data_IF_183844410099
#
_entry.id   IF_183844410099
#
_cell.length_a   1.000
_cell.length_b   1.000
_cell.length_c   1.000
_cell.angle_alpha   90.00
_cell.angle_beta   90.00
_cell.angle_gamma   90.00
#
_symmetry.space_group_name_H-M   'P 1'
#
loop_
_entity.id
_entity.type
_entity.pdbx_description
1 polymer ?
#
# COMPACT_ATOMS: atom_id res chain seq x y z
N UNK A 1 14.77 10.49 15.46
CA UNK A 1 16.15 10.68 14.42
C UNK A 1 16.46 12.17 13.52
N UNK A 2 17.67 12.37 13.41
CA UNK A 2 18.17 13.11 12.65
C UNK A 2 17.60 13.26 11.27
N UNK A 3 16.59 14.29 10.68
CA UNK A 3 15.82 14.00 9.52
C UNK A 3 17.25 14.08 8.71
N UNK A 4 18.02 13.18 7.74
CA UNK A 4 19.18 13.17 7.21
C UNK A 4 18.40 14.07 5.66
N UNK A 5 18.99 15.15 5.58
CA UNK A 5 18.46 16.37 4.83
C UNK A 5 18.76 15.21 3.39
N UNK A 6 17.80 15.40 2.46
CA UNK A 6 18.18 14.42 1.31
C UNK A 6 18.54 15.26 0.30
N UNK A 7 19.42 15.62 -0.61
CA UNK A 7 19.79 15.98 -1.34
C UNK A 7 19.59 15.75 -2.92
N UNK A 8 18.34 15.97 -3.35
CA UNK A 8 17.59 16.12 -4.04
C UNK A 8 18.50 16.13 -5.76
N UNK A 9 19.79 16.98 -5.77
CA UNK A 9 20.43 17.01 -7.13
C UNK A 9 21.13 15.78 -7.45
N UNK A 10 21.88 14.74 -5.80
CA UNK A 10 22.50 13.69 -6.52
C UNK A 10 21.67 12.12 -5.75
N UNK A 11 19.87 12.49 -6.20
CA UNK A 11 19.47 11.55 -6.26
C UNK A 11 19.33 10.56 -7.42
N UNK A 12 19.91 9.51 -7.38
CA UNK A 12 20.06 8.47 -8.49
C UNK A 12 18.64 7.89 -8.43
N UNK A 13 18.17 6.82 -9.92
CA UNK A 13 16.63 6.81 -9.91
C UNK A 13 16.99 5.27 -9.35
N UNK A 14 17.64 4.52 -9.33
CA UNK A 14 17.49 3.10 -7.99
C UNK A 14 17.35 3.57 -7.00
N UNK A 15 17.71 4.85 -6.03
CA UNK A 15 17.20 5.49 -4.56
C UNK A 15 15.93 5.92 -4.75
N UNK A 16 15.32 6.00 -5.66
CA UNK A 16 13.42 6.28 -5.78
C UNK A 16 12.79 5.67 -4.73
N UNK A 17 12.72 4.53 -4.67
CA UNK A 17 12.17 3.71 -3.92
C UNK A 17 12.16 4.25 -2.45
N UNK A 18 13.50 3.78 -1.55
CA UNK A 18 13.92 4.30 -0.66
C UNK A 18 13.59 5.44 -0.07
N UNK A 19 14.04 6.96 -0.83
CA UNK A 19 13.85 8.10 -1.11
C UNK A 19 12.49 8.18 -0.73
N UNK A 20 11.48 7.58 -1.65
CA UNK A 20 9.77 8.13 -1.60
C UNK A 20 9.51 7.59 -0.30
N UNK A 21 9.72 6.30 0.11
CA UNK A 21 9.43 5.53 1.28
C UNK A 21 9.57 6.73 2.30
N UNK A 22 10.97 7.19 2.45
CA UNK A 22 10.99 8.24 3.56
C UNK A 22 10.14 9.57 3.74
N UNK A 23 10.15 10.20 2.27
CA UNK A 23 9.24 11.48 2.24
C UNK A 23 8.02 11.04 2.67
N UNK A 24 7.81 9.70 2.25
CA UNK A 24 5.94 9.37 2.53
C UNK A 24 5.48 8.99 3.74
N UNK A 25 6.75 8.21 4.29
CA UNK A 25 6.37 8.37 5.55
C UNK A 25 6.34 9.95 6.75
N UNK A 26 6.73 10.99 6.34
CA UNK A 26 7.05 12.38 6.85
C UNK A 26 5.34 13.03 6.90
N UNK A 27 5.18 12.35 5.28
CA UNK A 27 3.64 13.37 4.52
C UNK A 27 2.90 12.34 5.79
N UNK A 28 2.54 10.72 5.44
CA UNK A 28 1.43 9.95 6.52
C UNK A 28 1.49 10.68 7.83
N UNK A 29 2.81 10.99 8.75
CA UNK A 29 3.02 11.40 10.35
C UNK A 29 2.67 12.32 10.34
N UNK A 30 2.68 13.73 9.01
CA UNK A 30 2.56 14.60 9.76
C UNK A 30 1.11 15.48 10.36
N UNK A 31 1.19 16.03 11.65
CA UNK A 31 -0.07 16.66 12.14
C UNK A 31 -0.44 17.77 12.15
N UNK A 32 0.75 18.72 12.00
CA UNK A 32 0.25 19.99 12.36
C UNK A 32 1.40 21.03 11.14
N UNK A 33 0.81 21.96 11.29
CA UNK A 33 0.88 23.07 9.86
C UNK A 33 2.64 23.18 9.54
N UNK A 34 2.82 23.31 10.58
CA UNK A 34 4.97 23.31 10.68
C UNK A 34 5.47 22.00 10.38
N UNK A 35 4.94 20.78 10.12
CA UNK A 35 4.72 19.49 9.92
C UNK A 35 3.93 19.55 8.33
N UNK A 36 3.52 19.78 7.92
CA UNK A 36 2.52 19.43 6.50
C UNK A 36 3.60 20.26 5.89
N UNK A 37 3.90 21.42 5.88
CA UNK A 37 4.75 22.03 5.11
C UNK A 37 5.79 21.65 3.97
N UNK A 38 6.89 21.59 5.03
CA UNK A 38 8.00 21.00 4.51
C UNK A 38 7.95 19.60 4.19
N UNK A 39 6.65 18.90 4.24
CA UNK A 39 6.71 16.99 4.30
C UNK A 39 5.94 17.39 2.54
N UNK A 40 5.03 18.26 2.72
CA UNK A 40 4.75 18.31 1.25
C UNK A 40 5.35 18.74 -0.10
N UNK A 41 6.31 19.76 0.35
CA UNK A 41 7.38 20.53 0.11
C UNK A 41 8.13 19.71 -0.54
N UNK A 42 8.86 18.89 0.39
CA UNK A 42 9.90 17.69 0.54
C UNK A 42 9.34 16.68 -0.78
N UNK A 43 8.21 16.13 -0.52
CA UNK A 43 7.54 15.11 -1.36
C UNK A 43 7.50 15.92 -3.20
N UNK A 44 7.09 17.21 -3.55
CA UNK A 44 6.95 17.99 -4.36
C UNK A 44 8.18 17.64 -5.08
N UNK A 45 9.48 18.66 -4.62
CA UNK A 45 10.94 18.36 -5.02
C UNK A 45 11.18 17.19 -5.58
N UNK A 46 11.16 15.78 -4.83
CA UNK A 46 10.98 14.67 -5.41
C UNK A 46 10.47 14.31 -6.54
N UNK A 47 9.68 14.80 -6.43
CA UNK A 47 8.07 14.17 -7.71
C UNK A 47 9.08 15.35 -9.00
N UNK A 48 9.75 16.40 -8.82
CA UNK A 48 10.43 17.39 -9.35
C UNK A 48 11.48 16.32 -10.06
N UNK A 49 12.07 15.16 -9.28
CA UNK A 49 13.65 15.02 -9.72
C UNK A 49 13.05 13.51 -10.43
N UNK A 50 12.00 12.82 -9.81
CA UNK A 50 11.30 11.59 -10.58
C UNK A 50 10.96 11.88 -12.31
N UNK A 51 10.63 13.21 -12.38
CA UNK A 51 10.36 13.72 -13.77
C UNK A 51 11.79 13.98 -14.39
N UNK A 52 12.18 14.83 -13.90
CA UNK A 52 13.52 15.25 -15.20
C UNK A 52 14.46 14.13 -14.86
N UNK A 53 14.54 13.00 -14.48
CA UNK A 53 15.27 11.84 -14.44
C UNK A 53 14.98 10.65 -15.29
N UNK A 54 13.56 10.95 -15.36
CA UNK A 54 12.36 9.21 -15.12
C UNK A 54 11.23 9.86 -16.31
N UNK A 55 10.63 10.34 -15.92
CA UNK A 55 8.64 10.26 -17.03
C UNK A 55 9.40 11.24 -17.91
N UNK A 56 10.58 12.13 -17.88
CA UNK A 56 10.58 12.67 -19.08
C UNK A 56 11.39 12.36 -20.13
N UNK A 57 11.92 11.24 -19.88
CA UNK A 57 12.61 10.11 -21.22
C UNK A 57 11.67 8.79 -21.50
N UNK A 58 11.23 9.29 -22.66
CA UNK A 58 10.81 7.72 -22.83
C UNK A 58 11.20 6.11 -23.42
N UNK A 59 12.62 6.57 -23.47
CA UNK A 59 13.54 5.35 -23.69
C UNK A 59 13.60 4.74 -22.25
N UNK A 60 13.71 5.03 -21.02
CA UNK A 60 13.77 4.62 -19.90
C UNK A 60 12.72 4.25 -19.40
N UNK A 61 11.26 4.86 -19.81
CA UNK A 61 10.04 4.36 -19.87
C UNK A 61 10.00 2.95 -20.06
N UNK A 62 10.16 3.39 -21.42
CA UNK A 62 9.99 1.72 -22.23
C UNK A 62 11.07 0.46 -22.56
N UNK A 63 12.23 0.89 -21.88
CA UNK A 63 13.48 -0.49 -21.68
C UNK A 63 13.94 -0.50 -20.24
N UNK A 64 13.66 0.51 -18.96
CA UNK A 64 13.80 -0.01 -18.06
C UNK A 64 12.19 0.15 -16.60
N UNK A 65 12.13 -1.38 -17.74
CA UNK A 65 10.59 -1.70 -16.43
C UNK A 65 10.49 -1.49 -15.48
N UNK A 66 11.79 -2.53 -14.68
CA UNK A 66 11.87 -2.32 -13.19
C UNK A 66 11.39 -1.04 -12.27
N UNK A 67 12.57 0.35 -13.26
CA UNK A 67 12.14 1.82 -12.59
C UNK A 67 11.40 2.34 -13.21
N UNK A 68 10.68 2.48 -14.50
CA UNK A 68 9.24 2.90 -15.09
C UNK A 68 8.26 2.04 -14.26
N UNK A 69 7.98 1.30 -13.99
CA UNK A 69 7.05 0.42 -13.33
C UNK A 69 6.94 0.79 -11.80
N UNK A 70 7.96 1.09 -10.94
CA UNK A 70 7.97 1.95 -10.02
C UNK A 70 7.61 3.63 -9.79
N UNK A 71 8.04 4.21 -10.83
CA UNK A 71 7.55 5.41 -10.58
C UNK A 71 5.87 5.76 -10.96
N UNK A 72 5.38 4.77 -11.81
CA UNK A 72 3.83 4.59 -12.06
C UNK A 72 3.30 4.85 -10.68
N UNK A 73 3.84 3.63 -10.23
CA UNK A 73 3.05 3.20 -9.05
C UNK A 73 3.58 4.48 -7.54
N UNK A 74 4.69 5.22 -7.75
CA UNK A 74 4.80 6.18 -6.71
C UNK A 74 3.55 7.03 -6.43
N UNK A 75 3.65 7.61 -8.29
CA UNK A 75 3.03 8.70 -8.82
C UNK A 75 1.31 8.35 -8.32
N UNK A 76 1.07 7.14 -8.18
CA UNK A 76 -0.28 6.80 -8.13
C UNK A 76 -0.77 6.42 -6.70
N UNK A 77 0.40 6.19 -5.91
CA UNK A 77 0.51 6.43 -4.27
C UNK A 77 0.19 7.46 -3.69
N UNK A 78 0.79 8.55 -4.42
CA UNK A 78 0.54 10.07 -3.85
C UNK A 78 -0.66 10.79 -4.41
N UNK A 79 -1.37 9.82 -5.63
CA UNK A 79 -3.09 10.22 -6.27
C UNK A 79 -3.47 10.12 -4.78
N UNK A 80 -3.40 8.75 -4.45
CA UNK A 80 -4.15 8.06 -3.15
C UNK A 80 -4.27 8.70 -1.78
N UNK A 81 -3.24 9.26 -1.77
CA UNK A 81 -2.47 9.57 -0.23
C UNK A 81 -2.83 11.09 0.27
N UNK A 82 -2.38 12.00 -0.52
CA UNK A 82 -2.30 13.14 -0.92
C UNK A 82 -2.78 13.77 0.11
N UNK A 83 -3.93 13.56 0.63
CA UNK A 83 -4.74 14.01 1.76
C UNK A 83 -4.91 12.81 2.48
N UNK A 84 -4.51 12.78 3.94
CA UNK A 84 -4.73 11.34 4.62
C UNK A 84 -6.13 11.01 5.11
N UNK A 85 -6.50 10.03 5.56
CA UNK A 85 -7.85 9.73 5.52
C UNK A 85 -8.24 10.38 7.11
N UNK A 86 -7.77 9.80 8.27
CA UNK A 86 -7.92 10.54 8.82
C UNK A 86 -8.23 11.77 9.53
N UNK A 87 -7.53 12.82 8.36
CA UNK A 87 -7.48 14.31 8.61
C UNK A 87 -8.89 14.79 8.03
N UNK A 88 -9.11 13.81 6.96
CA UNK A 88 -10.02 13.73 5.36
C UNK A 88 -11.63 13.74 6.56
N UNK A 89 -11.67 12.83 7.22
CA UNK A 89 -12.83 12.63 8.58
C UNK A 89 -12.87 13.16 10.04
N UNK A 90 -11.67 13.90 10.24
CA UNK A 90 -11.87 14.24 11.38
C UNK A 90 -12.91 14.92 11.66
N UNK A 91 -13.72 14.55 12.51
CA UNK A 91 -14.89 15.21 12.90
C UNK A 91 -14.91 15.82 14.62
N UNK A 92 -14.67 17.20 14.96
CA UNK A 92 -14.81 17.73 15.98
C UNK A 92 -15.61 17.55 16.94
N UNK A 93 -15.50 17.50 18.17
CA UNK A 93 -16.09 16.63 19.49
C UNK A 93 -16.22 18.19 20.58
N UNK A 94 -15.90 19.35 20.63
CA UNK A 94 -15.41 20.06 21.46
C UNK A 94 -15.13 21.42 20.57
N UNK A 95 -14.93 22.27 20.95
CA UNK A 95 -14.20 24.02 20.47
C UNK A 95 -13.19 23.62 20.06
N UNK A 96 -11.82 23.22 20.70
CA UNK A 96 -10.94 23.31 20.35
C UNK A 96 -10.85 22.30 19.30
N UNK A 97 -11.84 21.05 18.89
CA UNK A 97 -11.60 20.21 18.10
C UNK A 97 -12.18 20.87 16.75
N UNK A 98 -13.00 21.82 16.63
CA UNK A 98 -13.90 22.54 15.88
C UNK A 98 -12.88 23.68 15.20
N UNK A 99 -11.68 24.25 15.77
CA UNK A 99 -10.88 25.42 15.60
C UNK A 99 -9.60 24.28 15.01
N UNK A 100 -9.39 23.11 15.42
CA UNK A 100 -8.31 22.11 14.38
C UNK A 100 -9.14 22.02 13.32
N UNK A 101 -9.91 20.91 13.00
CA UNK A 101 -11.23 21.20 11.88
C UNK A 101 -10.63 22.49 10.93
N UNK A 102 -11.10 23.52 11.28
CA UNK A 102 -10.95 24.62 10.19
C UNK A 102 -9.55 24.70 9.74
N UNK A 103 -8.72 24.48 10.55
CA UNK A 103 -6.92 24.43 10.40
C UNK A 103 -6.96 23.52 9.22
N UNK A 104 -7.24 22.25 9.35
CA UNK A 104 -7.17 21.09 8.30
C UNK A 104 -7.89 21.64 7.11
N UNK A 105 -8.87 22.51 7.07
CA UNK A 105 -9.27 22.95 6.27
C UNK A 105 -8.66 23.83 5.33
N UNK A 106 -8.70 24.93 5.96
CA UNK A 106 -8.11 26.15 5.58
C UNK A 106 -6.63 25.75 5.00
N UNK A 107 -5.48 25.19 5.80
CA UNK A 107 -4.07 24.75 5.11
C UNK A 107 -3.78 23.40 4.80
N UNK A 108 -3.99 22.39 4.99
CA UNK A 108 -3.81 20.81 4.67
C UNK A 108 -4.69 20.35 3.67
N UNK A 109 -6.00 20.59 3.27
CA UNK A 109 -6.68 20.19 2.21
C UNK A 109 -6.21 20.90 0.95
N UNK A 110 -5.42 22.50 0.70
CA UNK A 110 -5.05 22.86 -0.22
C UNK A 110 -3.86 22.50 -0.33
N UNK A 111 -2.78 22.30 0.48
CA UNK A 111 -1.72 22.37 0.02
C UNK A 111 -1.48 20.99 -0.16
N UNK A 112 -2.61 19.48 -0.35
CA UNK A 112 -2.14 18.44 0.11
C UNK A 112 -2.98 18.08 -1.31
N UNK A 113 -4.01 19.06 -2.07
CA UNK A 113 -4.80 18.68 -2.93
C UNK A 113 -3.64 19.48 -4.70
N UNK A 114 -2.52 20.52 -4.15
CA UNK A 114 -2.04 20.41 -4.97
C UNK A 114 -1.09 19.75 -5.41
N UNK A 115 -0.28 18.81 -4.81
CA UNK A 115 0.69 17.73 -4.41
C UNK A 115 -0.22 16.49 -5.25
N UNK A 116 -1.31 16.36 -5.04
CA UNK A 116 -2.56 15.22 -5.78
C UNK A 116 -2.25 15.81 -7.39
N UNK A 117 -2.50 16.90 -7.07
CA UNK A 117 -2.85 17.30 -8.80
C UNK A 117 -1.51 16.71 -9.32
N UNK A 118 -0.19 17.19 -8.86
CA UNK A 118 0.80 17.17 -9.91
C UNK A 118 0.95 15.90 -9.79
N UNK A 119 1.07 15.12 -9.01
CA UNK A 119 1.18 14.06 -9.18
C UNK A 119 0.28 13.03 -9.97
N UNK A 120 -0.85 13.28 -9.82
CA UNK A 120 -2.13 13.25 -11.76
C UNK A 120 -1.26 13.61 -13.11
N UNK A 121 -0.87 14.96 -12.95
CA UNK A 121 -0.36 15.31 -13.73
C UNK A 121 0.44 14.67 -14.52
N UNK A 122 2.10 14.08 -13.42
CA UNK A 122 2.61 13.16 -14.13
C UNK A 122 2.29 12.12 -14.42
N UNK A 123 1.37 11.32 -13.67
CA UNK A 123 0.70 9.68 -14.28
C UNK A 123 0.07 10.00 -15.46
N UNK A 124 -0.31 10.83 -16.03
CA UNK A 124 -0.71 11.45 -17.32
C UNK A 124 0.53 11.64 -18.08
N UNK A 125 1.59 12.08 -18.12
CA UNK A 125 2.73 12.19 -18.88
C UNK A 125 3.31 11.44 -19.09
N UNK A 126 3.60 10.36 -18.13
CA UNK A 126 4.00 8.53 -18.38
C UNK A 126 3.35 8.28 -19.04
N UNK A 127 1.66 7.92 -18.96
CA UNK A 127 0.85 7.27 -19.86
C UNK A 127 1.00 8.16 -21.44
N UNK A 128 1.39 8.94 -21.60
CA UNK A 128 1.46 9.32 -23.02
C UNK A 128 3.12 8.81 -23.57
N UNK A 129 3.95 8.19 -22.56
CA UNK A 129 5.14 7.39 -23.67
C UNK A 129 5.11 7.19 -24.67
N UNK A 130 5.33 6.97 -25.73
CA UNK A 130 5.62 6.32 -27.13
C UNK A 130 5.07 4.89 -27.07
N UNK A 131 6.07 3.83 -26.07
CA UNK A 131 5.21 2.62 -25.84
C UNK A 131 4.31 2.77 -25.46
N UNK A 132 2.94 3.68 -25.43
CA UNK A 132 1.51 3.50 -24.88
C UNK A 132 0.95 3.86 -26.29
N UNK A 133 1.65 3.65 -27.28
CA UNK A 133 0.73 4.48 -28.23
C UNK A 133 -0.16 3.66 -28.93
N UNK A 134 0.39 1.61 -29.13
CA UNK A 134 -0.42 0.98 -29.31
C UNK A 134 -1.82 0.91 -28.68
N UNK A 135 -1.98 1.22 -27.50
CA UNK A 135 -2.69 1.54 -26.84
C UNK A 135 -3.57 2.48 -25.85
N UNK A 136 -2.98 3.51 -26.72
CA UNK A 136 -3.54 5.26 -26.56
C UNK A 136 -5.03 5.44 -26.37
N UNK A 137 -5.98 5.16 -27.19
CA UNK A 137 -6.92 5.15 -27.02
C UNK A 137 -7.77 4.30 -25.71
N UNK A 138 -7.36 3.30 -25.27
CA UNK A 138 -7.86 2.61 -24.14
C UNK A 138 -6.91 3.35 -23.00
N UNK A 139 -6.46 3.78 -23.21
CA UNK A 139 -5.36 4.73 -21.75
C UNK A 139 -6.49 5.90 -21.45
N UNK A 140 -6.74 6.63 -23.17
CA UNK A 140 -7.86 7.93 -22.83
C UNK A 140 -8.67 7.38 -22.95
N UNK A 141 -10.04 6.73 -23.00
CA UNK A 141 -11.27 6.44 -22.11
C UNK A 141 -11.13 5.56 -21.10
N UNK A 142 -10.41 4.97 -20.76
CA UNK A 142 -10.11 3.86 -19.49
C UNK A 142 -9.56 4.14 -18.44
N UNK A 143 -8.43 5.46 -18.43
CA UNK A 143 -7.09 5.14 -17.61
C UNK A 143 -7.28 6.74 -16.99
N UNK A 144 -7.08 7.71 -18.24
CA UNK A 144 -7.20 9.37 -17.81
C UNK A 144 -8.86 10.10 -17.03
N UNK A 145 -9.84 8.94 -17.08
CA UNK A 145 -10.73 9.64 -16.39
C UNK A 145 -10.98 9.07 -15.23
N UNK A 146 -10.33 7.83 -14.65
CA UNK A 146 -10.08 7.66 -13.24
C UNK A 146 -9.16 8.30 -12.57
N UNK A 147 -8.12 8.68 -13.28
CA UNK A 147 -7.24 10.05 -12.63
C UNK A 147 -7.72 10.88 -12.61
N UNK A 148 -8.57 12.04 -13.45
CA UNK A 148 -9.62 13.07 -13.24
C UNK A 148 -10.01 13.07 -12.33
N UNK A 149 -11.05 11.28 -11.88
CA UNK A 149 -11.80 11.65 -11.16
C UNK A 149 -11.33 11.39 -9.69
N UNK A 150 -10.17 11.60 -9.50
CA UNK A 150 -9.16 11.86 -7.87
C UNK A 150 -8.97 13.45 -7.70
N UNK A 151 -8.96 14.25 -8.94
CA UNK A 151 -8.85 15.97 -8.95
C UNK A 151 -9.73 16.44 -7.38
N UNK A 152 -8.92 17.24 -6.20
CA UNK A 152 -9.47 17.58 -5.29
C UNK A 152 -10.35 18.58 -5.98
N UNK A 153 -10.43 19.32 -7.14
CA UNK A 153 -10.96 20.56 -7.66
C UNK A 153 -12.41 20.49 -8.44
N UNK A 154 -12.21 19.03 -8.98
CA UNK A 154 -13.25 18.65 -9.54
C UNK A 154 -14.15 17.45 -8.68
N UNK A 155 -14.02 17.13 -7.42
CA UNK A 155 -14.55 16.68 -6.77
C UNK A 155 -14.00 16.22 -5.29
N UNK A 156 -14.88 17.72 -4.15
CA UNK A 156 -13.52 17.48 -2.83
C UNK A 156 -13.71 16.78 -2.04
N UNK A 157 -14.83 15.93 -2.01
CA UNK A 157 -15.51 15.06 -1.70
C UNK A 157 -14.99 13.58 -1.42
N UNK A 158 -14.02 12.75 -2.96
CA UNK A 158 -13.81 11.98 -3.00
C UNK A 158 -12.35 11.57 -2.09
N UNK A 159 -13.17 11.36 -1.03
CA UNK A 159 -11.88 10.94 0.04
C UNK A 159 -11.13 10.06 -0.72
N UNK A 160 -9.59 9.23 0.27
CA UNK A 160 -8.91 8.49 0.10
C UNK A 160 -9.37 7.35 -0.16
N UNK A 161 -10.30 6.50 0.62
CA UNK A 161 -11.19 5.24 0.23
C UNK A 161 -11.30 5.37 -1.37
N UNK A 162 -12.07 6.13 -1.86
CA UNK A 162 -12.12 6.36 -3.11
C UNK A 162 -11.06 6.28 -3.97
N UNK A 163 -10.64 7.20 -3.73
CA UNK A 163 -9.17 7.30 -4.49
C UNK A 163 -8.52 6.16 -4.58
N UNK A 164 -8.32 5.18 -3.50
CA UNK A 164 -7.53 4.05 -3.42
C UNK A 164 -7.99 2.73 -4.21
N UNK A 165 -9.40 3.04 -4.19
CA UNK A 165 -10.43 2.07 -5.33
C UNK A 165 -9.79 2.23 -6.41
N UNK A 166 -9.97 3.76 -7.18
CA UNK A 166 -9.86 4.05 -8.47
C UNK A 166 -8.19 3.79 -9.07
N UNK A 167 -7.78 3.84 -7.78
CA UNK A 167 -6.47 3.48 -8.50
C UNK A 167 -6.29 2.02 -8.47
N UNK A 168 -6.59 0.80 -7.89
CA UNK A 168 -7.12 -0.58 -8.33
C UNK A 168 -7.54 -0.27 -9.54
N UNK A 169 -8.30 0.34 -9.88
CA UNK A 169 -8.80 -0.37 -11.06
C UNK A 169 -8.29 0.27 -12.29
N UNK A 170 -7.65 1.60 -12.28
CA UNK A 170 -6.03 1.80 -12.87
C UNK A 170 -5.30 0.49 -13.26
N UNK A 171 -4.67 -0.32 -11.94
CA UNK A 171 -3.81 -1.65 -12.34
C UNK A 171 -4.88 -2.49 -12.90
N UNK A 172 -5.55 -3.05 -12.74
CA UNK A 172 -6.67 -4.02 -13.35
C UNK A 172 -6.66 -3.98 -14.99
N UNK A 173 -7.28 -2.39 -14.98
CA UNK A 173 -7.58 -1.76 -16.66
C UNK A 173 -6.23 -2.14 -17.20
N UNK A 174 -5.04 -1.77 -17.08
CA UNK A 174 -3.31 -1.44 -17.34
C UNK A 174 -3.47 -3.05 -17.72
N UNK A 175 -3.35 -3.67 -16.76
CA UNK A 175 -3.02 -5.08 -17.08
C UNK A 175 -3.45 -5.89 -17.91
N UNK A 176 -5.40 -5.59 -18.10
CA UNK A 176 -5.98 -6.19 -19.19
C UNK A 176 -5.65 -5.48 -20.90
N UNK A 177 -4.99 -4.76 -21.01
CA UNK A 177 -5.05 -4.27 -21.83
C UNK A 177 -3.82 -5.04 -22.71
N UNK A 178 -2.99 -5.49 -21.80
CA UNK A 178 -1.78 -6.71 -22.48
C UNK A 178 -3.16 -7.77 -23.39
N UNK A 179 -4.25 -7.86 -23.86
CA UNK A 179 -5.07 -8.92 -24.70
C UNK A 179 -5.35 -7.50 -25.57
N UNK A 180 -5.16 -6.29 -25.86
CA UNK A 180 -5.21 -5.31 -26.70
C UNK A 180 -3.94 -4.97 -27.24
N UNK A 181 -2.84 -5.63 -27.04
CA UNK A 181 -1.59 -5.17 -27.84
C UNK A 181 -0.73 -6.42 -27.95
N UNK A 182 -0.12 -6.33 -28.98
CA UNK A 182 1.43 -7.40 -29.37
C UNK A 182 2.32 -6.96 -29.00
N UNK A 183 2.72 -5.66 -28.64
CA UNK A 183 4.11 -4.96 -28.95
C UNK A 183 5.20 -5.57 -27.22
N UNK A 184 5.98 -6.36 -27.42
CA UNK A 184 6.94 -7.13 -26.73
C UNK A 184 7.32 -6.63 -25.64
N UNK A 185 7.14 -5.24 -25.85
CA UNK A 185 7.80 -3.92 -24.53
C UNK A 185 6.41 -4.05 -23.20
N UNK A 186 5.64 -4.19 -23.87
CA UNK A 186 4.31 -4.23 -22.99
C UNK A 186 3.95 -5.52 -22.51
N UNK A 187 3.76 -6.53 -23.32
CA UNK A 187 3.70 -7.97 -22.89
C UNK A 187 4.60 -8.59 -22.15
N UNK A 188 5.69 -8.71 -22.82
CA UNK A 188 6.75 -9.36 -22.18
C UNK A 188 7.08 -10.76 -23.11
N UNK A 189 7.68 -11.61 -23.13
CA UNK A 189 8.34 -12.30 -23.84
C UNK A 189 8.25 -14.42 -23.08
N UNK A 190 9.21 -15.15 -23.26
CA UNK A 190 9.45 -16.00 -22.56
C UNK A 190 10.68 -15.99 -21.15
N UNK A 191 11.35 -14.91 -21.48
CA UNK A 191 12.25 -14.14 -21.09
C UNK A 191 12.77 -13.34 -19.77
N UNK A 192 11.35 -12.26 -20.24
CA UNK A 192 11.07 -10.88 -19.54
C UNK A 192 10.28 -10.70 -19.63
N UNK A 193 9.72 -10.09 -18.04
CA UNK A 193 8.03 -9.16 -17.78
C UNK A 193 7.89 -8.41 -19.13
N UNK A 194 6.99 -7.98 -19.07
CA UNK A 194 6.50 -6.54 -19.89
C UNK A 194 5.88 -5.72 -18.76
N UNK A 195 5.70 -4.56 -19.57
CA UNK A 195 5.97 -3.45 -18.81
C UNK A 195 4.48 -3.54 -17.87
N UNK A 196 3.72 -3.77 -18.65
CA UNK A 196 2.16 -3.64 -18.33
C UNK A 196 2.23 -4.89 -17.25
N UNK A 197 2.70 -6.03 -17.50
CA UNK A 197 2.86 -6.65 -15.86
C UNK A 197 3.74 -6.56 -14.18
N UNK A 198 4.69 -5.75 -14.78
CA UNK A 198 5.78 -5.31 -13.72
C UNK A 198 4.93 -3.96 -13.11
N UNK A 199 4.09 -3.48 -13.83
CA UNK A 199 2.91 -2.06 -13.61
C UNK A 199 1.73 -2.79 -12.92
N UNK A 200 0.99 -4.06 -12.74
CA UNK A 200 0.11 -4.92 -12.48
C UNK A 200 0.99 -5.35 -10.76
N UNK A 201 2.47 -5.97 -11.16
CA UNK A 201 2.58 -6.44 -10.12
C UNK A 201 3.65 -5.36 -8.74
N UNK A 202 3.14 -4.01 -9.17
CA UNK A 202 3.50 -2.62 -8.08
C UNK A 202 2.42 -3.11 -7.35
N UNK A 203 0.88 -3.32 -7.73
CA UNK A 203 -0.17 -2.99 -7.00
C UNK A 203 -0.05 -3.89 -5.84
N UNK A 204 -0.43 -2.88 -4.63
CA UNK A 204 -0.47 -2.83 -3.22
C UNK A 204 -1.60 -4.39 -3.61
N UNK A 205 -1.40 -4.56 -2.12
CA UNK A 205 -2.48 -5.73 -1.39
C UNK A 205 -3.10 -4.80 -0.53
N UNK A 206 -4.42 -4.88 -0.47
CA UNK A 206 -5.52 -4.38 0.05
C UNK A 206 -5.54 -5.17 1.44
N UNK A 207 -5.40 -4.83 2.36
CA UNK A 207 -4.97 -5.26 3.62
C UNK A 207 -6.38 -4.58 4.71
N UNK A 208 -7.62 -4.99 4.30
CA UNK A 208 -8.52 -4.78 4.62
C UNK A 208 -9.08 -5.00 6.18
N UNK A 209 -10.76 -5.21 6.44
CA UNK A 209 -11.07 -5.63 7.75
C UNK A 209 -11.34 -7.34 7.94
N UNK A 210 -10.73 -7.87 6.67
CA UNK A 210 -10.92 -9.10 6.67
C UNK A 210 -9.20 -10.26 6.36
N UNK A 211 -8.08 -8.98 6.10
CA UNK A 211 -7.13 -9.35 5.96
C UNK A 211 -6.60 -8.74 4.23
N UNK A 212 -5.78 -9.33 4.07
CA UNK A 212 -5.71 -9.73 2.39
C UNK A 212 -5.77 -10.93 1.58
N UNK A 213 -7.16 -10.50 0.30
CA UNK A 213 -7.12 -11.95 -0.37
C UNK A 213 -6.37 -11.53 -1.54
N UNK A 214 -6.01 -12.59 -2.18
CA UNK A 214 -5.66 -12.53 -3.86
C UNK A 214 -5.70 -13.21 -4.28
N UNK A 215 -5.71 -13.65 -5.54
CA UNK A 215 -5.29 -14.85 -6.07
C UNK A 215 -4.22 -15.27 -6.35
N UNK A 216 -3.97 -16.72 -6.25
CA UNK A 216 -3.28 -17.77 -6.08
C UNK A 216 -2.01 -17.47 -7.21
N UNK A 217 -0.63 -17.45 -7.58
CA UNK A 217 0.15 -17.08 -8.37
C UNK A 217 -0.06 -16.03 -9.47
N UNK A 218 -1.13 -15.19 -9.13
CA UNK A 218 -1.01 -13.98 -9.71
C UNK A 218 -1.01 -12.98 -8.74
N UNK A 219 -2.20 -12.68 -7.52
CA UNK A 219 -1.68 -11.49 -6.91
C UNK A 219 -0.59 -11.96 -5.65
N UNK A 220 -1.30 -13.39 -5.19
CA UNK A 220 -1.20 -13.62 -4.14
C UNK A 220 0.14 -15.10 -4.58
N UNK A 221 1.39 -14.50 -4.37
CA UNK A 221 2.60 -14.63 -4.22
C UNK A 221 3.39 -15.08 -2.77
N UNK A 222 4.04 -15.89 -2.93
CA UNK A 222 4.95 -16.15 -1.25
C UNK A 222 5.81 -14.54 -0.56
N UNK A 223 6.46 -13.80 -1.84
CA UNK A 223 7.10 -12.95 -1.38
C UNK A 223 5.86 -11.51 -0.82
N UNK A 224 4.53 -12.12 -1.31
CA UNK A 224 3.17 -11.03 -1.24
C UNK A 224 2.91 -11.03 0.20
N UNK A 225 2.61 -12.65 0.66
CA UNK A 225 2.90 -13.15 1.61
C UNK A 225 3.39 -12.64 2.79
N UNK A 226 4.84 -13.01 2.50
CA UNK A 226 5.68 -12.90 3.80
C UNK A 226 5.89 -11.42 3.92
N UNK A 227 5.57 -9.73 2.88
CA UNK A 227 5.30 -9.13 3.08
C UNK A 227 4.52 -8.42 3.66
N UNK A 228 3.24 -9.19 3.78
CA UNK A 228 2.15 -8.90 4.85
C UNK A 228 2.31 -9.17 6.16
N UNK A 229 3.04 -10.34 6.31
CA UNK A 229 3.60 -10.51 7.63
C UNK A 229 4.82 -9.82 8.33
N UNK A 230 5.85 -9.41 7.79
CA UNK A 230 6.37 -8.64 8.23
C UNK A 230 5.96 -7.00 8.74
N UNK A 231 4.89 -6.76 7.96
CA UNK A 231 4.23 -5.53 8.06
C UNK A 231 4.03 -5.64 9.69
N UNK A 232 3.01 -6.88 9.49
CA UNK A 232 2.74 -7.49 11.21
C UNK A 232 3.46 -7.63 11.97
N UNK A 233 4.68 -8.06 11.75
CA UNK A 233 5.60 -8.56 12.87
C UNK A 233 6.36 -6.89 13.50
N UNK A 234 6.56 -5.66 12.15
CA UNK A 234 7.26 -4.58 12.50
C UNK A 234 5.88 -4.15 13.48
N UNK A 235 4.77 -4.06 13.30
CA UNK A 235 3.44 -3.10 14.14
C UNK A 235 4.15 -4.00 15.54
N UNK A 236 3.92 -5.46 15.60
CA UNK A 236 3.49 -5.69 17.00
C UNK A 236 4.84 -5.59 17.49
N UNK A 237 6.06 -4.97 17.07
CA UNK A 237 7.09 -4.96 17.30
C UNK A 237 7.33 -3.51 17.95
N UNK A 238 6.67 -2.66 17.43
CA UNK A 238 6.72 -1.49 17.50
C UNK A 238 7.63 -0.94 17.14
N UNK A 239 7.79 -1.07 15.48
CA UNK A 239 8.84 -0.42 15.17
C UNK A 239 7.97 0.53 14.01
N UNK A 240 8.70 1.79 14.15
CA UNK A 240 8.39 2.81 13.27
C UNK A 240 6.68 2.83 13.12
N UNK A 241 6.20 2.77 14.14
CA UNK A 241 4.93 2.62 14.11
C UNK A 241 4.30 4.24 14.49
N UNK A 242 3.28 4.86 14.29
CA UNK A 242 3.11 6.51 14.28
C UNK A 242 2.12 6.62 15.63
N UNK A 243 2.33 7.48 16.08
CA UNK A 243 2.03 7.46 17.75
C UNK A 243 -0.08 7.71 17.46
N UNK A 244 -0.64 7.73 16.58
CA UNK A 244 -1.78 7.82 15.88
C UNK A 244 -2.39 6.52 15.92
N UNK A 245 -1.83 5.98 15.64
CA UNK A 245 -2.01 4.26 15.57
C UNK A 245 -1.88 3.63 16.84
N UNK A 246 -3.15 2.67 17.65
CA UNK A 246 -3.30 2.31 18.19
C UNK A 246 -2.56 0.97 18.49
N UNK A 247 -1.08 1.21 19.35
CA UNK A 247 0.24 -0.06 19.24
C UNK A 247 0.75 -0.03 20.54
N UNK A 248 0.99 -1.26 20.75
CA UNK A 248 1.37 -2.08 22.01
C UNK A 248 2.84 -2.34 21.16
N UNK A 249 4.21 -2.58 22.41
CA UNK A 249 5.18 -3.18 21.96
C UNK A 249 5.02 -5.23 22.27
N UNK A 250 4.46 -5.85 21.39
CA UNK A 250 4.21 -7.31 22.02
C UNK A 250 5.95 -8.09 21.62
N UNK A 251 7.03 -7.51 21.46
CA UNK A 251 8.15 -8.44 21.26
C UNK A 251 8.14 -9.42 21.74
N UNK A 252 8.81 -10.62 21.24
CA UNK A 252 9.23 -11.97 21.75
C UNK A 252 8.01 -12.26 22.71
N UNK A 253 7.01 -12.29 22.18
CA UNK A 253 5.76 -12.74 22.65
C UNK A 253 4.82 -13.73 21.52
N UNK A 254 4.15 -15.00 21.91
CA UNK A 254 3.30 -15.68 21.31
C UNK A 254 2.33 -15.04 20.12
N UNK A 255 2.57 -15.50 18.99
CA UNK A 255 1.87 -15.53 17.91
C UNK A 255 1.08 -16.85 17.65
N UNK A 256 -0.33 -16.99 17.25
CA UNK A 256 -1.17 -17.65 16.98
C UNK A 256 -0.94 -17.85 15.50
N UNK A 257 -1.27 -19.07 15.21
CA UNK A 257 -1.16 -19.07 13.18
C UNK A 257 -1.51 -20.37 13.00
N UNK A 258 -2.68 -20.15 12.48
CA UNK A 258 -4.04 -21.11 11.57
C UNK A 258 -4.37 -21.19 10.47
N UNK A 259 -4.82 -21.96 9.58
CA UNK A 259 -5.35 -22.16 8.61
C UNK A 259 -6.56 -22.61 8.11
N UNK A 260 -7.46 -22.45 6.61
CA UNK A 260 -8.31 -23.40 6.56
C UNK A 260 -7.96 -24.60 5.51
N UNK A 261 -8.66 -25.43 5.28
CA UNK A 261 -8.86 -26.40 4.44
C UNK A 261 -8.94 -26.01 2.65
N UNK A 262 -8.60 -24.54 2.54
CA UNK A 262 -8.38 -24.00 0.73
C UNK A 262 -7.11 -24.97 0.48
N UNK A 263 -6.50 -24.39 -0.77
CA UNK A 263 -5.26 -25.60 -1.36
C UNK A 263 -4.10 -24.62 -1.00
N UNK A 264 -3.04 -24.77 -0.55
CA UNK A 264 -1.50 -24.49 -0.04
C UNK A 264 -1.75 -23.37 1.38
N UNK A 265 -3.02 -23.51 1.75
CA UNK A 265 -3.30 -22.71 3.21
C UNK A 265 -2.19 -23.32 4.26
N UNK A 266 -1.82 -24.65 4.46
CA UNK A 266 -0.54 -25.04 4.89
C UNK A 266 0.41 -24.24 4.62
N UNK A 267 1.01 -24.48 3.45
CA UNK A 267 2.19 -23.64 2.63
C UNK A 267 2.69 -22.50 3.10
N UNK A 268 1.46 -21.38 3.06
CA UNK A 268 1.25 -19.77 3.82
C UNK A 268 1.46 -19.97 4.93
N UNK A 269 0.77 -20.61 5.87
CA UNK A 269 1.17 -20.82 7.32
C UNK A 269 2.42 -20.73 7.78
N UNK A 270 3.03 -21.97 6.95
CA UNK A 270 4.52 -22.11 7.39
C UNK A 270 5.08 -20.63 6.84
N UNK A 271 5.05 -20.26 6.02
CA UNK A 271 5.62 -19.37 5.16
C UNK A 271 5.25 -17.92 6.72
N UNK A 272 4.28 -17.88 6.87
CA UNK A 272 4.13 -16.96 8.17
C UNK A 272 5.09 -17.11 9.29
N UNK A 273 4.79 -18.64 9.71
CA UNK A 273 5.43 -19.04 10.86
C UNK A 273 6.98 -18.73 10.81
N UNK A 274 7.61 -18.62 9.44
CA UNK A 274 9.12 -18.61 9.45
C UNK A 274 9.31 -17.25 9.56
N UNK A 275 8.53 -15.86 8.85
CA UNK A 275 8.51 -14.94 8.90
C UNK A 275 8.32 -14.00 10.53
N UNK A 276 7.39 -14.76 11.57
CA UNK A 276 7.14 -14.35 12.42
C UNK A 276 8.57 -14.75 13.67
N UNK A 277 8.99 -16.07 13.18
CA UNK A 277 9.78 -16.38 13.82
C UNK A 277 11.68 -16.38 13.77
N UNK A 278 11.48 -15.75 12.54
CA UNK A 278 12.81 -14.88 12.02
C UNK A 278 12.54 -13.43 12.98
N UNK A 279 11.64 -12.75 13.27
CA UNK A 279 11.48 -11.38 14.37
C UNK A 279 11.56 -11.84 15.30
N UNK A 280 11.76 -12.68 15.95
CA UNK A 280 11.57 -12.95 17.12
C UNK A 280 10.46 -13.16 18.57
N UNK A 281 9.18 -13.84 17.56
CA UNK A 281 8.29 -13.74 18.34
C UNK A 281 8.13 -15.34 18.38
N UNK A 282 7.08 -15.85 19.47
CA UNK A 282 6.96 -17.38 19.60
C UNK A 282 6.23 -17.86 18.70
N UNK A 283 5.44 -19.28 18.63
CA UNK A 283 4.82 -19.43 17.08
C UNK A 283 3.95 -20.70 18.48
N UNK A 284 2.77 -20.60 18.31
CA UNK A 284 1.95 -21.71 18.67
C UNK A 284 1.38 -22.13 16.57
N UNK A 285 1.80 -23.22 16.77
CA UNK A 285 1.22 -23.23 15.13
C UNK A 285 0.32 -24.24 15.09
N UNK A 286 -1.32 -24.27 14.94
CA UNK A 286 -2.20 -24.98 14.75
C UNK A 286 -2.09 -26.32 13.56
N UNK A 287 -1.81 -27.46 14.49
CA UNK A 287 -1.68 -28.90 13.90
C UNK A 287 -2.54 -29.13 12.54
N UNK A 288 -3.55 -28.53 12.22
CA UNK A 288 -4.84 -29.24 10.90
C UNK A 288 -5.28 -28.11 11.16
N UNK A 289 -6.05 -28.11 9.70
CA UNK A 289 -7.27 -27.37 9.43
C UNK A 289 -7.82 -26.91 10.55
N UNK A 290 -7.93 -25.45 11.16
CA UNK A 290 -8.71 -25.46 12.36
C UNK A 290 -9.54 -23.83 12.14
N UNK A 291 -11.00 -24.40 12.59
CA UNK A 291 -11.77 -22.91 12.34
C UNK A 291 -10.86 -21.33 13.21
N UNK A 292 -11.60 -20.45 12.42
CA UNK A 292 -11.19 -19.41 13.02
C UNK A 292 -11.45 -18.86 14.70
N UNK A 293 -13.03 -19.32 15.03
CA UNK A 293 -13.76 -19.27 16.22
C UNK A 293 -12.60 -20.06 17.11
N UNK A 294 -12.14 -21.31 17.19
CA UNK A 294 -11.08 -22.02 17.75
C UNK A 294 -10.14 -21.31 18.11
N UNK A 295 -9.36 -20.36 17.02
CA UNK A 295 -8.10 -19.89 17.46
C UNK A 295 -8.28 -18.48 18.12
N UNK A 296 -9.57 -18.17 18.48
CA UNK A 296 -9.54 -16.91 18.68
C UNK A 296 -9.85 -17.16 20.45
N UNK A 297 -10.33 -18.33 20.36
CA UNK A 297 -10.83 -18.79 21.45
C UNK A 297 -9.18 -19.70 22.64
N UNK A 298 -8.53 -20.14 21.74
CA UNK A 298 -7.13 -20.42 22.19
C UNK A 298 -6.95 -19.12 22.17
N UNK A 299 -6.27 -18.00 21.42
CA UNK A 299 -6.27 -16.93 21.82
C UNK A 299 -6.47 -15.82 23.32
N UNK A 300 -7.66 -16.44 23.20
CA UNK A 300 -8.50 -14.97 24.21
C UNK A 300 -9.17 -15.63 25.48
N UNK A 301 -8.89 -17.21 26.09
CA UNK A 301 -9.69 -17.61 26.50
C UNK A 301 -8.68 -18.85 27.25
N UNK A 302 -8.10 -19.81 26.33
CA UNK A 302 -6.98 -20.07 27.11
C UNK A 302 -5.88 -20.14 27.18
N UNK A 303 -5.14 -19.36 26.24
CA UNK A 303 -3.81 -18.59 26.52
C UNK A 303 -3.86 -17.42 27.63
N UNK A 304 -2.67 -17.40 28.68
CA UNK A 304 -2.44 -15.91 29.63
C UNK A 304 -2.57 -14.45 28.31
N UNK A 305 -3.33 -13.64 28.56
CA UNK A 305 -3.31 -12.65 27.97
C UNK A 305 -2.13 -11.71 27.82
N UNK A 306 -1.33 -11.71 28.69
CA UNK A 306 0.33 -10.97 28.84
C UNK A 306 1.31 -11.93 28.18
N UNK A 307 0.88 -13.42 27.54
CA UNK A 307 2.10 -13.83 26.53
C UNK A 307 1.64 -14.05 25.46
N UNK A 308 0.77 -13.22 24.80
CA UNK A 308 0.05 -13.18 23.42
C UNK A 308 0.23 -12.12 22.87
N UNK A 309 0.53 -12.11 21.19
CA UNK A 309 0.72 -10.67 20.60
C UNK A 309 -0.56 -10.84 19.62
N UNK A 310 -0.80 -11.79 19.21
CA UNK A 310 -1.91 -12.23 18.26
C UNK A 310 -2.07 -13.10 17.22
N UNK A 311 -3.16 -13.02 16.60
CA UNK A 311 -3.69 -14.32 15.98
C UNK A 311 -3.42 -13.58 14.04
N UNK A 312 -2.56 -14.62 13.62
CA UNK A 312 -2.36 -15.02 11.97
C UNK A 312 -3.29 -16.50 11.62
N UNK A 313 -4.37 -15.79 9.96
CA UNK A 313 -4.90 -16.93 9.41
C UNK A 313 -5.23 -17.05 8.08
N UNK A 314 -4.57 -17.91 7.59
CA UNK A 314 -4.43 -18.21 6.69
C UNK A 314 -5.31 -18.39 5.70
N UNK A 315 -6.18 -17.60 5.24
CA UNK A 315 -7.90 -17.71 4.89
C UNK A 315 -8.14 -16.69 4.16
N UNK A 316 -9.35 -17.13 3.04
CA UNK A 316 -9.66 -16.26 2.13
C UNK A 316 -11.21 -16.71 2.31
N UNK A 317 -11.86 -16.82 3.51
CA UNK A 317 -12.83 -17.02 4.13
C UNK A 317 -13.56 -17.58 2.76
N UNK A 318 -14.99 -17.09 1.89
CA UNK A 318 -15.96 -17.91 1.02
C UNK A 318 -15.10 -17.70 -0.15
N UNK A 319 -14.44 -16.62 -0.16
CA UNK A 319 -13.02 -16.84 -1.29
C UNK A 319 -13.40 -17.78 -2.36
N UNK A 320 -13.74 -18.25 -3.85
CA UNK A 320 -13.37 -19.28 -4.63
C UNK A 320 -12.00 -20.17 -4.14
N UNK A 321 -11.84 -21.17 -4.65
CA UNK A 321 -10.43 -21.82 -4.40
C UNK A 321 -9.42 -21.30 -4.57
N UNK A 322 -9.35 -20.78 -5.92
CA UNK A 322 -8.07 -20.26 -6.78
C UNK A 322 -7.32 -18.83 -5.42
N UNK A 323 -8.42 -18.16 -4.42
CA UNK A 323 -8.27 -17.11 -3.45
C UNK A 323 -7.27 -17.98 -2.60
N UNK A 324 -6.03 -17.19 -1.75
CA UNK A 324 -5.77 -17.25 -1.03
C UNK A 324 -5.68 -16.01 0.10
N UNK A 325 -5.24 -15.88 1.24
CA UNK A 325 -5.48 -14.61 2.50
C UNK A 325 -4.87 -14.88 3.63
N UNK A 326 -4.54 -13.84 4.53
CA UNK A 326 -3.81 -13.65 5.83
C UNK A 326 -4.72 -12.29 6.22
N UNK A 327 -5.29 -12.60 7.29
CA UNK A 327 -6.04 -12.03 8.46
C UNK A 327 -5.03 -12.31 9.67
N UNK A 328 -4.86 -10.95 10.32
CA UNK A 328 -4.57 -10.19 11.87
C UNK A 328 -5.44 -9.91 12.20
N UNK A 329 -5.90 -10.92 13.80
CA UNK A 329 -6.32 -10.27 15.03
C UNK A 329 -5.49 -10.09 15.98
N UNK A 330 -5.36 -8.52 16.38
CA UNK A 330 -4.70 -8.32 17.89
C UNK A 330 -5.23 -9.48 18.80
N UNK A 331 -3.84 -8.97 19.76
CA UNK A 331 -4.81 -10.26 21.69
C UNK A 331 -5.71 -10.13 21.35
N UNK A 332 -6.62 -9.24 21.66
CA UNK A 332 -8.06 -9.31 21.83
C UNK A 332 -8.92 -10.06 20.99
N UNK A 333 -8.54 -10.94 20.15
CA UNK A 333 -9.67 -11.59 19.57
C UNK A 333 -10.39 -11.15 17.85
N UNK A 334 -10.26 -9.85 18.42
CA UNK A 334 -11.35 -9.31 16.78
C UNK A 334 -10.29 -8.81 15.99
N UNK A 335 -11.07 -8.99 14.43
CA UNK A 335 -10.40 -8.39 13.46
C UNK A 335 -9.52 -7.17 13.69
N UNK A 336 -8.00 -7.23 13.09
CA UNK A 336 -7.58 -5.47 13.24
C UNK A 336 -8.71 -4.57 12.70
N UNK A 337 -8.89 -3.49 13.81
CA UNK A 337 -9.33 -2.62 13.66
C UNK A 337 -8.68 -1.44 12.35
N UNK A 338 -9.40 -0.64 11.89
CA UNK A 338 -8.72 0.25 10.57
C UNK A 338 -7.17 1.34 10.74
N UNK A 339 -7.24 1.56 12.15
CA UNK A 339 -6.35 2.32 12.78
C UNK A 339 -5.76 1.32 13.51
N UNK A 340 -4.96 0.18 13.01
CA UNK A 340 -4.31 -1.08 12.99
C UNK A 340 -3.12 -1.74 11.53
#
# INVERSE_FOLDING_TARGET
>A
MTQKTINFDLLDIPEFGMTFNALNRDLITAETPEEWEPAVAAMHAFLAVLDQKLLSNPDLIAHDHANSSRALSLLLTVCAIGTQYRLEQFKARDAAGQERRTLIEREYFSLTGTLRQEAIRLAKQYLTAPVFDNIKEAIQYEILPLLDSMDYQQDPHRWMPYRVIQIGNIYERLYSFRLRTHDPLLIGDQHALGLLRMIYDRKYLRFGTSGVRARWGADFTQRRATQVVQAVCDYLNDIDVPDFVGHENLSGKRIIIGYDTRRNADLVAKWTAEVCLGNGFEVDFANRDTPTPALVYYLTDYLPADEVAGLLICTASHNPPEWQGIKFNPRLGYPAPSNV
#
